data_IF_503462798397
#
_entry.id   IF_503462798397
#
_cell.length_a   1.000
_cell.length_b   1.000
_cell.length_c   1.000
_cell.angle_alpha   90.00
_cell.angle_beta   90.00
_cell.angle_gamma   90.00
#
_symmetry.space_group_name_H-M   'P 1'
#
loop_
_entity.id
_entity.type
_entity.pdbx_description
1 polymer ?
#
# COMPACT_ATOMS: atom_id res chain seq x y z
N UNK A 1 5.35 3.51 2.33
CA UNK A 1 6.15 3.45 1.21
C UNK A 1 7.77 4.13 1.35
N UNK A 2 8.29 3.22 0.63
CA UNK A 2 9.84 2.37 1.30
C UNK A 2 10.57 3.12 -0.12
N UNK A 3 11.57 4.03 -0.64
CA UNK A 3 12.36 4.29 -1.19
C UNK A 3 13.59 4.00 -1.29
N UNK A 4 14.24 3.39 -2.06
CA UNK A 4 15.52 3.07 -2.45
C UNK A 4 16.72 3.51 -3.32
N UNK A 5 17.35 4.29 -3.61
CA UNK A 5 17.37 4.45 -5.35
C UNK A 5 18.92 4.36 -5.56
N UNK A 6 19.45 3.20 -4.49
CA UNK A 6 20.39 2.46 -5.27
C UNK A 6 21.46 1.82 -4.15
N UNK A 7 22.68 0.79 -4.58
CA UNK A 7 23.51 0.24 -4.11
C UNK A 7 24.02 1.07 -2.54
N UNK A 8 24.08 0.46 -1.57
CA UNK A 8 25.01 1.18 -0.55
C UNK A 8 25.79 -0.05 0.31
N UNK A 9 26.73 0.49 0.60
CA UNK A 9 28.19 0.09 1.53
C UNK A 9 27.08 -0.35 2.94
N UNK A 10 26.03 0.10 3.14
CA UNK A 10 25.16 0.15 4.83
C UNK A 10 23.60 0.04 4.23
N UNK A 11 23.36 -1.05 5.17
CA UNK A 11 21.50 -1.15 5.11
C UNK A 11 20.97 -0.32 5.03
N UNK A 12 19.63 0.83 4.48
CA UNK A 12 19.07 1.70 5.12
C UNK A 12 19.54 2.85 4.46
N UNK A 13 20.77 3.14 3.81
CA UNK A 13 21.81 3.91 4.07
C UNK A 13 21.10 5.43 3.06
N UNK A 14 20.69 4.89 1.87
CA UNK A 14 19.91 5.17 0.44
C UNK A 14 18.17 5.33 0.92
N UNK A 15 18.18 4.62 1.94
CA UNK A 15 16.31 3.96 2.14
C UNK A 15 15.70 5.42 2.96
N UNK A 16 14.46 5.55 2.16
CA UNK A 16 13.55 6.77 2.62
C UNK A 16 12.54 5.91 2.96
N UNK A 17 11.76 5.93 4.35
CA UNK A 17 10.10 5.47 4.44
C UNK A 17 9.68 6.74 4.74
N UNK A 18 8.39 6.99 4.32
CA UNK A 18 7.28 7.95 4.48
C UNK A 18 6.88 7.33 5.83
N UNK A 19 6.56 8.84 6.91
CA UNK A 19 5.69 8.74 7.85
C UNK A 19 4.83 9.55 7.77
N UNK A 20 3.75 9.34 8.07
CA UNK A 20 2.83 10.45 8.23
C UNK A 20 2.25 11.33 8.43
N UNK A 21 1.82 12.95 8.05
CA UNK A 21 1.65 13.99 8.44
C UNK A 21 0.21 14.36 8.68
N UNK A 22 -0.79 14.16 7.36
CA UNK A 22 -2.04 14.76 7.58
C UNK A 22 -2.04 13.70 6.02
N UNK A 23 -3.70 13.56 6.14
CA UNK A 23 -4.68 13.41 5.24
C UNK A 23 -5.97 13.52 5.29
N UNK A 24 -6.45 13.33 4.58
CA UNK A 24 -8.12 13.20 3.81
C UNK A 24 -8.41 12.03 3.34
N UNK A 25 -9.58 11.17 3.69
CA UNK A 25 -10.02 10.92 2.91
C UNK A 25 -11.70 10.83 2.48
N UNK A 26 -12.00 11.01 1.53
CA UNK A 26 -13.20 11.82 0.72
C UNK A 26 -13.43 10.17 -0.05
N UNK A 27 -15.06 9.82 0.23
CA UNK A 27 -15.67 9.20 -0.43
C UNK A 27 -16.50 9.84 -1.85
N UNK A 28 -16.52 9.57 -2.65
CA UNK A 28 -16.54 9.73 -4.01
C UNK A 28 -17.60 9.59 -4.81
N UNK A 29 -17.98 8.66 -4.40
CA UNK A 29 -19.47 7.97 -4.95
C UNK A 29 -19.21 6.74 -4.48
N UNK A 30 -20.63 6.02 -3.90
CA UNK A 30 -20.94 5.21 -3.53
C UNK A 30 -22.85 4.30 -4.70
N UNK A 31 -22.41 3.10 -4.71
CA UNK A 31 -23.61 2.52 -5.65
C UNK A 31 -23.16 0.56 -6.12
N UNK A 32 -24.34 0.46 -6.66
CA UNK A 32 -23.97 -0.88 -6.57
C UNK A 32 -22.49 -1.55 -7.16
N UNK A 33 -21.79 -0.66 -7.83
CA UNK A 33 -20.78 -1.00 -8.75
C UNK A 33 -19.77 -0.50 -7.53
N UNK A 34 -19.81 -0.17 -6.67
CA UNK A 34 -18.67 0.05 -5.32
C UNK A 34 -18.64 0.92 -4.76
N UNK A 35 -17.93 1.35 -4.37
CA UNK A 35 -17.47 3.07 -3.41
C UNK A 35 -15.94 3.23 -4.25
N UNK A 36 -16.44 4.62 -4.76
CA UNK A 36 -15.19 5.08 -4.95
C UNK A 36 -14.85 6.01 -3.95
N UNK A 37 -13.14 6.24 -3.46
CA UNK A 37 -12.57 7.03 -2.73
C UNK A 37 -11.36 7.40 -3.23
N UNK A 38 -11.43 8.87 -2.90
CA UNK A 38 -10.33 10.09 -2.81
C UNK A 38 -9.50 9.92 -1.86
N UNK A 39 -8.01 9.46 -1.66
CA UNK A 39 -7.13 9.66 -1.02
C UNK A 39 -6.16 11.17 -1.07
N UNK A 40 -6.01 11.73 -0.44
CA UNK A 40 -5.01 12.47 -0.42
C UNK A 40 -4.19 12.51 0.93
N UNK A 41 -3.31 12.15 0.94
CA UNK A 41 -2.33 12.59 2.06
C UNK A 41 -0.76 12.81 1.72
N UNK A 42 -0.18 13.45 2.91
CA UNK A 42 0.87 13.77 3.23
C UNK A 42 1.92 12.70 3.83
N UNK A 43 3.03 12.83 3.42
CA UNK A 43 4.10 11.92 4.25
C UNK A 43 5.42 12.72 4.51
N UNK A 44 6.00 12.85 5.24
CA UNK A 44 7.19 13.11 5.23
C UNK A 44 8.12 11.74 5.33
N UNK A 45 9.30 11.98 4.41
CA UNK A 45 9.94 11.35 4.33
C UNK A 45 11.35 10.76 5.29
N UNK A 46 11.41 9.95 6.09
CA UNK A 46 12.80 9.70 6.96
C UNK A 46 13.47 8.86 6.53
N UNK A 47 15.03 9.01 7.31
CA UNK A 47 15.75 7.69 6.67
C UNK A 47 15.93 7.23 8.18
N UNK A 48 16.12 5.72 8.08
CA UNK A 48 15.97 5.00 9.11
C UNK A 48 17.51 5.00 10.00
N UNK A 49 18.16 5.10 9.50
CA UNK A 49 19.56 6.07 10.54
C UNK A 49 19.50 7.14 10.68
N UNK A 50 18.66 8.19 10.32
CA UNK A 50 18.61 9.49 10.98
C UNK A 50 19.90 10.42 10.06
N UNK A 51 20.13 10.38 9.15
CA UNK A 51 21.05 11.06 8.18
C UNK A 51 20.64 11.78 7.98
N UNK A 52 21.04 13.44 8.10
CA UNK A 52 21.10 14.96 7.62
C UNK A 52 20.52 14.47 6.28
N UNK A 53 19.91 15.38 5.91
CA UNK A 53 19.53 16.22 3.93
C UNK A 53 19.06 14.59 3.13
N UNK A 54 18.93 13.02 3.36
CA UNK A 54 18.97 12.24 2.37
C UNK A 54 17.41 12.05 2.14
N UNK A 55 16.20 12.29 2.92
CA UNK A 55 15.23 12.18 3.30
C UNK A 55 14.17 13.82 3.38
N UNK A 56 14.78 14.69 3.13
CA UNK A 56 13.84 16.21 3.09
C UNK A 56 12.93 16.18 2.84
N UNK A 57 12.27 15.41 1.50
CA UNK A 57 11.11 15.87 0.63
C UNK A 57 9.84 15.62 1.04
N UNK A 58 9.15 16.06 0.99
CA UNK A 58 7.47 15.83 1.25
C UNK A 58 7.02 14.94 0.20
N UNK A 59 6.23 13.82 0.06
CA UNK A 59 5.74 13.31 -0.63
C UNK A 59 3.96 13.28 -0.32
N UNK A 60 3.51 13.93 -1.44
CA UNK A 60 2.15 13.74 -1.62
C UNK A 60 1.64 12.77 -2.11
N UNK A 61 0.59 11.86 -1.41
CA UNK A 61 -0.07 11.12 -2.69
C UNK A 61 -1.71 11.84 -2.58
N UNK A 62 -2.16 11.16 -3.52
CA UNK A 62 -3.38 11.51 -4.45
C UNK A 62 -3.81 10.46 -5.49
N UNK A 63 -4.56 9.72 -4.50
CA UNK A 63 -5.18 8.65 -5.05
C UNK A 63 -6.35 8.03 -5.34
N UNK A 64 -7.29 7.94 -6.71
CA UNK A 64 -8.56 7.66 -6.51
C UNK A 64 -8.32 5.56 -6.32
N UNK A 65 -9.28 5.66 -5.50
CA UNK A 65 -9.06 3.51 -5.64
C UNK A 65 -10.48 3.88 -5.73
N UNK A 66 -10.97 2.83 -6.32
CA UNK A 66 -12.69 1.93 -6.77
C UNK A 66 -12.25 0.82 -5.54
N UNK A 67 -13.15 0.64 -4.70
CA UNK A 67 -13.85 -0.60 -4.08
C UNK A 67 -14.47 -1.50 -4.71
N UNK A 68 -14.38 -2.31 -5.27
CA UNK A 68 -15.28 -3.53 -6.11
C UNK A 68 -16.34 -3.95 -4.88
N UNK A 69 -17.78 -4.51 -4.79
CA UNK A 69 -18.12 -5.16 -4.32
C UNK A 69 -17.78 -6.97 -4.46
N UNK A 70 -16.72 -7.63 -3.31
CA UNK A 70 -16.81 -9.21 -3.79
C UNK A 70 -17.94 -9.74 -3.20
N UNK A 71 -17.98 -10.74 -3.28
CA UNK A 71 -19.01 -12.09 -3.07
C UNK A 71 -18.75 -12.74 -2.19
N UNK A 72 -19.03 -12.72 -0.92
CA UNK A 72 -18.21 -14.20 0.03
C UNK A 72 -17.55 -14.60 -0.36
N UNK A 73 -17.96 -15.38 -1.43
CA UNK A 73 -18.03 -17.12 -1.62
C UNK A 73 -16.58 -16.85 -2.64
N UNK A 74 -15.98 -15.60 -2.68
CA UNK A 74 -14.87 -15.10 -3.31
C UNK A 74 -13.58 -14.17 -2.86
N UNK A 75 -14.05 -14.55 -1.34
CA UNK A 75 -12.82 -13.74 -0.53
C UNK A 75 -11.92 -14.80 -0.28
N UNK A 76 -10.91 -14.65 -0.54
CA UNK A 76 -9.65 -15.90 -0.06
C UNK A 76 -9.02 -15.36 1.47
N UNK A 77 -7.73 -15.51 2.00
CA UNK A 77 -7.83 -15.62 3.69
C UNK A 77 -6.87 -14.39 3.41
N UNK A 78 -6.77 -13.62 2.27
CA UNK A 78 -6.32 -11.97 2.56
C UNK A 78 -7.52 -10.98 2.71
N UNK A 79 -8.62 -11.56 1.99
CA UNK A 79 -9.74 -10.83 1.65
C UNK A 79 -10.13 -11.40 2.60
N UNK A 80 -10.65 -11.90 3.94
CA UNK A 80 -11.12 -12.60 4.67
C UNK A 80 -11.99 -13.57 5.03
N UNK A 81 -11.98 -14.77 4.34
CA UNK A 81 -11.92 -16.42 3.83
C UNK A 81 -11.57 -16.89 4.95
N UNK A 82 -11.73 -17.75 5.94
CA UNK A 82 -11.10 -18.25 6.62
C UNK A 82 -11.14 -20.06 5.80
N UNK A 83 -9.42 -20.18 5.34
CA UNK A 83 -9.48 -21.29 4.36
C UNK A 83 -8.51 -22.19 5.78
N UNK A 84 -8.62 -23.47 6.21
CA UNK A 84 -7.94 -24.11 6.97
C UNK A 84 -6.52 -24.49 6.34
N UNK A 85 -6.70 -24.83 5.12
CA UNK A 85 -5.49 -25.27 4.48
C UNK A 85 -5.13 -24.25 3.47
N UNK A 86 -5.14 -23.15 3.99
CA UNK A 86 -4.37 -22.15 2.68
C UNK A 86 -2.88 -21.69 3.47
N UNK A 87 -2.20 -22.28 2.92
CA UNK A 87 -0.74 -21.54 3.19
C UNK A 87 -0.08 -20.19 3.50
N UNK A 88 0.27 -19.55 4.16
CA UNK A 88 0.63 -18.25 4.56
C UNK A 88 1.72 -17.53 3.25
N UNK A 89 2.47 -18.78 3.18
CA UNK A 89 3.76 -18.59 1.98
C UNK A 89 3.10 -18.84 0.42
N UNK A 90 2.36 -19.40 0.15
CA UNK A 90 1.78 -19.69 -1.08
C UNK A 90 0.69 -18.34 -1.20
N UNK A 91 0.09 -17.99 -0.60
CA UNK A 91 -1.09 -16.64 -0.45
C UNK A 91 0.30 -15.55 -0.52
N UNK A 92 1.03 -15.72 -0.07
CA UNK A 92 2.20 -14.21 -0.03
C UNK A 92 3.20 -13.94 -1.48
N UNK A 93 2.88 -15.26 -2.48
CA UNK A 93 3.15 -15.00 -3.72
C UNK A 93 2.42 -15.68 -4.68
N UNK A 94 1.71 -14.71 -4.79
CA UNK A 94 -0.04 -15.11 -5.70
C UNK A 94 0.62 -15.38 -7.99
N UNK A 95 0.92 -16.67 -7.50
CA UNK A 95 0.88 -17.54 -9.06
C UNK A 95 0.63 -16.36 -10.17
N UNK A 96 0.29 -15.98 -11.21
CA UNK A 96 0.01 -15.27 -12.35
C UNK A 96 -1.34 -16.19 -12.46
N UNK A 97 -2.16 -15.70 -12.20
CA UNK A 97 -3.42 -16.32 -12.50
C UNK A 97 -4.03 -15.57 -13.05
N UNK A 98 -3.70 -16.02 -14.60
CA UNK A 98 -4.43 -15.07 -15.75
C UNK A 98 -6.39 -15.81 -15.11
N UNK A 99 -7.22 -13.90 -15.07
CA UNK A 99 -8.65 -14.55 -15.37
C UNK A 99 -8.75 -14.76 -16.56
N UNK A 100 -9.34 -16.14 -16.72
CA UNK A 100 -10.37 -16.47 -17.97
C UNK A 100 -11.32 -15.35 -17.87
#
# INVERSE_FOLDING_TARGET
MFHSSGSSAFAGKTGCYGVPVAGQITVVSTGDFGIEIQIDATFRATSPLQWPGECDAPTTVSERLRALPLSLQHLDAWTGAHDPDASPFDQAHPSNRLHD
#
